data_IF_849976868356
#
_entry.id   IF_849976868356
#
_cell.length_a   1.000
_cell.length_b   1.000
_cell.length_c   1.000
_cell.angle_alpha   90.00
_cell.angle_beta   90.00
_cell.angle_gamma   90.00
#
_symmetry.space_group_name_H-M   'P 1'
#
loop_
_entity.id
_entity.type
_entity.pdbx_description
1 polymer ?
#
# COMPACT_ATOMS: atom_id res chain seq x y z
N UNK A 1 -17.93 -2.47 20.35
CA UNK A 1 -18.05 -3.81 19.50
C UNK A 1 -19.05 -4.11 18.89
N UNK A 2 -20.38 -3.13 19.04
CA UNK A 2 -21.68 -3.50 18.27
C UNK A 2 -21.36 -2.95 17.01
N UNK A 3 -20.55 -1.38 17.05
CA UNK A 3 -20.56 -0.33 16.22
C UNK A 3 -19.82 -1.32 14.54
N UNK A 4 -19.05 -2.26 15.02
CA UNK A 4 -18.31 -2.83 13.76
C UNK A 4 -19.54 -4.26 13.02
N UNK A 5 -19.86 -4.53 14.34
CA UNK A 5 -20.93 -5.59 14.14
C UNK A 5 -22.23 -5.23 13.37
N UNK A 6 -22.69 -3.75 13.71
CA UNK A 6 -23.41 -3.74 12.84
C UNK A 6 -23.21 -2.90 11.47
N UNK A 7 -22.56 -2.34 11.35
CA UNK A 7 -21.65 -1.84 9.47
C UNK A 7 -21.54 -3.34 9.38
N UNK A 8 -20.77 -4.44 9.45
CA UNK A 8 -21.10 -5.43 8.95
C UNK A 8 -22.11 -6.66 8.61
N UNK A 9 -23.03 -6.36 9.77
CA UNK A 9 -24.65 -7.34 9.76
C UNK A 9 -25.18 -6.25 9.49
N UNK A 10 -25.12 -4.97 8.25
CA UNK A 10 -25.67 -4.52 7.62
C UNK A 10 -26.91 -5.41 5.93
N UNK A 11 -27.69 -4.33 6.14
CA UNK A 11 -28.75 -5.59 5.12
C UNK A 11 -27.74 -5.54 3.85
N UNK A 12 -26.83 -4.62 3.72
CA UNK A 12 -25.75 -4.94 2.42
C UNK A 12 -25.41 -6.32 2.60
N UNK A 13 -24.61 -6.99 3.56
CA UNK A 13 -24.12 -7.74 3.57
C UNK A 13 -24.94 -9.29 3.55
N UNK A 14 -26.06 -9.68 4.06
CA UNK A 14 -27.32 -10.13 3.94
C UNK A 14 -27.29 -9.72 2.21
N UNK A 15 -27.52 -8.65 1.06
CA UNK A 15 -27.78 -9.44 0.07
C UNK A 15 -26.67 -9.71 -0.80
N UNK A 16 -25.41 -9.31 -0.31
CA UNK A 16 -24.37 -9.69 -0.92
C UNK A 16 -23.96 -11.48 -0.88
N UNK A 17 -24.73 -11.78 0.54
CA UNK A 17 -24.59 -13.33 0.48
C UNK A 17 -26.05 -14.15 0.15
N UNK A 18 -27.04 -13.02 -0.63
CA UNK A 18 -27.59 -14.08 -1.59
C UNK A 18 -27.65 -14.11 -3.10
N UNK A 19 -27.82 -12.75 -3.29
CA UNK A 19 -27.21 -12.81 -5.14
C UNK A 19 -25.85 -12.72 -5.16
N UNK A 20 -25.29 -13.73 -5.91
CA UNK A 20 -23.68 -13.28 -6.41
C UNK A 20 -23.71 -12.05 -6.97
N UNK A 21 -22.56 -11.33 -6.60
CA UNK A 21 -21.68 -9.83 -7.53
C UNK A 21 -20.74 -10.22 -8.01
N UNK A 22 -20.46 -8.93 -8.69
CA UNK A 22 -18.86 -8.96 -8.72
C UNK A 22 -18.07 -7.48 -7.48
N UNK A 23 -18.13 -7.79 -6.76
CA UNK A 23 -17.64 -7.03 -5.76
C UNK A 23 -17.07 -8.23 -4.63
N UNK A 24 -15.87 -7.58 -4.00
CA UNK A 24 -15.43 -8.50 -3.21
C UNK A 24 -15.86 -9.40 -2.14
N UNK A 25 -17.30 -8.50 -1.64
CA UNK A 25 -17.83 -9.38 -0.71
C UNK A 25 -18.67 -10.75 -0.94
N UNK A 26 -19.24 -10.20 -2.17
CA UNK A 26 -19.58 -11.43 -3.22
C UNK A 26 -18.82 -12.24 -2.76
N UNK A 27 -17.80 -12.44 -4.10
CA UNK A 27 -16.82 -13.44 -3.77
C UNK A 27 -16.58 -14.22 -3.01
N UNK A 28 -16.20 -13.13 -1.42
CA UNK A 28 -15.97 -14.30 -0.26
C UNK A 28 -17.04 -14.70 0.07
N UNK A 29 -18.83 -14.38 -0.25
CA UNK A 29 -20.38 -15.30 0.34
C UNK A 29 -20.05 -16.35 -0.88
N UNK A 30 -19.66 -16.73 -2.17
CA UNK A 30 -20.05 -17.13 -2.98
C UNK A 30 -18.92 -18.44 -3.63
N UNK A 31 -17.74 -17.47 -3.38
CA UNK A 31 -16.34 -18.74 -3.36
C UNK A 31 -16.29 -19.76 -3.22
N UNK A 32 -16.03 -20.74 -4.14
CA UNK A 32 -16.00 -22.06 -4.23
C UNK A 32 -15.23 -22.37 -2.83
N UNK A 33 -13.74 -22.04 -2.45
CA UNK A 33 -12.96 -21.86 -1.22
C UNK A 33 -13.79 -21.28 -0.43
N UNK A 34 -14.53 -20.24 0.02
CA UNK A 34 -14.61 -19.41 0.95
C UNK A 34 -15.94 -19.68 1.35
N UNK A 35 -16.64 -19.67 0.63
CA UNK A 35 -18.45 -19.74 0.90
C UNK A 35 -19.03 -20.56 2.60
N UNK A 36 -17.85 -21.07 2.81
CA UNK A 36 -18.18 -22.82 3.59
C UNK A 36 -17.26 -21.93 4.99
N UNK A 37 -16.85 -20.36 4.70
CA UNK A 37 -16.02 -20.14 6.15
C UNK A 37 -16.91 -19.89 7.89
N UNK A 38 -16.36 -20.26 8.67
CA UNK A 38 -17.03 -19.92 9.62
C UNK A 38 -17.67 -17.93 9.77
N UNK A 39 -18.51 -17.95 10.86
CA UNK A 39 -18.76 -16.24 10.50
C UNK A 39 -17.15 -16.05 11.40
N UNK A 40 -16.25 -15.81 12.23
CA UNK A 40 -15.42 -15.44 12.67
C UNK A 40 -14.50 -15.59 10.97
N UNK A 41 -14.24 -16.67 10.60
CA UNK A 41 -13.32 -16.55 9.46
C UNK A 41 -13.54 -15.22 8.42
N UNK A 42 -14.99 -15.47 8.48
CA UNK A 42 -15.75 -14.29 7.06
C UNK A 42 -15.48 -13.00 7.51
N UNK A 43 -15.14 -12.72 8.85
CA UNK A 43 -15.00 -11.56 9.35
C UNK A 43 -13.93 -10.83 9.42
N UNK A 44 -12.86 -12.05 9.86
CA UNK A 44 -11.35 -11.40 9.86
C UNK A 44 -11.13 -11.15 8.04
N UNK A 45 -12.03 -12.20 7.22
CA UNK A 45 -11.21 -11.76 5.68
C UNK A 45 -11.58 -10.45 5.62
N UNK A 46 -13.06 -9.78 6.14
CA UNK A 46 -13.55 -8.64 5.29
C UNK A 46 -12.68 -7.38 6.07
N UNK A 47 -12.32 -7.82 7.27
CA UNK A 47 -11.39 -6.64 8.10
C UNK A 47 -10.08 -6.34 7.44
N UNK A 48 -9.49 -7.54 7.04
CA UNK A 48 -8.54 -7.88 6.14
C UNK A 48 -8.45 -6.83 5.02
N UNK A 49 -9.64 -7.23 4.28
CA UNK A 49 -9.49 -6.47 2.90
C UNK A 49 -9.92 -5.04 2.94
N UNK A 50 -10.63 -4.79 4.06
CA UNK A 50 -10.98 -3.22 4.45
C UNK A 50 -9.77 -2.07 4.88
N UNK A 51 -8.73 -2.92 5.66
CA UNK A 51 -7.53 -2.58 5.97
C UNK A 51 -6.43 -2.19 5.62
N UNK A 52 -6.34 -4.19 4.68
CA UNK A 52 -5.32 -4.00 3.66
C UNK A 52 -5.28 -2.79 2.73
N UNK A 53 -6.90 -2.30 2.28
CA UNK A 53 -7.07 -1.46 0.86
C UNK A 53 -7.37 0.14 1.13
N UNK A 54 -7.12 0.14 2.53
CA UNK A 54 -7.53 1.91 2.75
C UNK A 54 -6.39 2.71 3.17
N UNK A 55 -5.67 2.12 4.30
CA UNK A 55 -4.61 3.23 4.67
C UNK A 55 -3.57 3.08 3.55
N UNK A 56 -2.68 1.69 3.35
CA UNK A 56 -1.74 1.87 2.79
C UNK A 56 -1.99 2.81 1.35
N UNK A 57 -3.06 2.79 1.21
CA UNK A 57 -3.26 3.80 -0.41
C UNK A 57 -3.24 5.37 -0.18
N UNK A 58 -4.18 5.81 0.85
CA UNK A 58 -4.01 6.98 1.39
C UNK A 58 -2.15 7.54 1.59
N UNK A 59 -1.96 6.61 2.70
CA UNK A 59 0.12 6.47 2.58
C UNK A 59 -0.02 6.93 1.63
N UNK A 60 0.35 6.03 0.68
CA UNK A 60 0.95 6.20 -0.54
C UNK A 60 0.76 7.45 -1.61
N UNK A 61 -0.55 7.80 -1.26
CA UNK A 61 -0.83 8.95 -2.10
C UNK A 61 -0.65 10.66 -1.06
N UNK A 62 -0.24 10.54 0.23
CA UNK A 62 0.16 11.63 0.90
C UNK A 62 1.52 11.62 0.86
N UNK A 63 2.16 10.12 0.59
CA UNK A 63 3.89 10.24 0.89
C UNK A 63 4.15 10.39 -0.49
N UNK A 64 3.77 10.59 -1.38
CA UNK A 64 3.81 10.78 -2.34
C UNK A 64 3.50 12.50 -3.20
N UNK A 65 2.90 12.87 -2.45
CA UNK A 65 2.84 14.53 -2.76
C UNK A 65 3.98 15.21 -1.44
N UNK A 66 4.18 14.67 -0.16
CA UNK A 66 5.23 15.01 0.45
C UNK A 66 7.11 14.60 -0.70
N UNK A 67 6.46 13.50 -1.06
CA UNK A 67 8.06 13.27 -2.00
C UNK A 67 8.23 14.30 -2.94
N UNK A 68 7.34 14.55 -3.94
CA UNK A 68 7.43 15.96 -4.85
C UNK A 68 7.54 17.37 -4.16
N UNK A 69 7.19 17.08 -2.90
CA UNK A 69 7.29 18.87 -2.59
C UNK A 69 8.57 18.93 -2.04
N UNK A 70 9.47 17.46 -1.56
CA UNK A 70 10.67 17.77 -1.47
C UNK A 70 12.07 17.55 -2.02
N UNK A 71 11.45 17.12 -3.44
CA UNK A 71 12.30 17.17 -4.75
C UNK A 71 11.70 18.08 -6.14
N UNK A 72 11.26 19.58 -5.58
CA UNK A 72 11.06 20.24 -7.20
C UNK A 72 11.43 20.00 -8.43
N UNK A 73 12.54 19.61 -8.40
CA UNK A 73 13.00 19.11 -9.52
C UNK A 73 12.42 17.73 -10.37
N UNK A 74 11.98 16.71 -9.18
CA UNK A 74 10.97 15.65 -9.83
C UNK A 74 9.39 16.00 -9.66
N UNK A 75 9.11 17.32 -9.08
CA UNK A 75 7.79 17.81 -9.41
C UNK A 75 7.71 18.28 -10.62
N UNK A 76 8.82 19.18 -10.78
CA UNK A 76 8.66 19.85 -12.37
C UNK A 76 8.87 18.81 -13.22
N UNK A 77 9.68 17.96 -13.31
CA UNK A 77 9.83 17.11 -14.36
C UNK A 77 8.22 16.02 -14.84
N UNK A 78 7.63 15.88 -13.56
CA UNK A 78 6.85 15.25 -13.58
C UNK A 78 5.52 16.50 -14.41
N UNK A 79 5.67 17.92 -14.13
CA UNK A 79 4.37 18.70 -14.80
C UNK A 79 4.73 19.01 -16.03
N UNK A 80 6.14 18.74 -16.07
CA UNK A 80 6.66 18.95 -18.02
C UNK A 80 6.33 17.37 -18.95
N UNK A 81 5.97 16.11 -18.08
CA UNK A 81 5.60 15.08 -18.53
C UNK A 81 4.85 14.04 -17.96
N UNK A 82 3.31 14.61 -17.70
CA UNK A 82 2.39 13.77 -17.24
C UNK A 82 2.63 12.28 -17.39
N UNK A 83 3.38 11.83 -18.80
CA UNK A 83 3.21 10.48 -18.76
C UNK A 83 4.27 9.65 -18.31
N UNK A 84 5.09 10.46 -16.76
CA UNK A 84 5.45 10.04 -15.89
C UNK A 84 5.17 9.19 -15.21
N UNK A 85 3.57 9.89 -14.66
CA UNK A 85 2.82 8.93 -13.65
C UNK A 85 2.67 7.99 -13.88
N UNK A 86 3.18 6.71 -14.64
CA UNK A 86 3.23 5.30 -14.93
C UNK A 86 3.86 4.73 -14.09
N UNK A 87 5.07 5.72 -14.04
CA UNK A 87 6.38 5.13 -13.67
C UNK A 87 6.69 5.82 -12.24
N UNK A 88 6.38 6.96 -11.89
CA UNK A 88 6.21 8.01 -10.51
C UNK A 88 5.35 6.93 -9.83
N UNK A 89 3.98 6.04 -9.83
CA UNK A 89 3.40 5.97 -9.07
C UNK A 89 4.09 4.35 -8.22
N UNK A 90 5.46 3.20 -9.14
CA UNK A 90 5.78 2.26 -8.36
C UNK A 90 6.70 3.07 -7.04
N UNK A 91 7.62 4.02 -8.07
CA UNK A 91 8.71 4.78 -7.06
C UNK A 91 7.77 5.58 -6.07
N UNK A 92 6.63 5.85 -5.96
CA UNK A 92 5.74 6.71 -4.53
C UNK A 92 5.81 5.87 -3.74
N UNK A 93 5.43 3.88 -4.22
CA UNK A 93 5.17 3.07 -3.64
C UNK A 93 6.23 2.48 -2.68
N UNK A 94 7.54 2.57 -3.93
CA UNK A 94 8.94 2.18 -3.35
C UNK A 94 9.34 3.33 -1.92
N UNK A 95 9.03 4.72 -2.20
CA UNK A 95 9.84 5.43 -1.51
C UNK A 95 8.94 5.87 -0.20
N UNK A 96 7.47 5.71 -0.07
CA UNK A 96 6.67 5.73 1.53
C UNK A 96 6.32 4.22 1.77
N UNK A 97 6.92 3.42 1.31
CA UNK A 97 6.29 2.08 1.98
C UNK A 97 5.71 2.08 3.31
N UNK A 98 3.88 2.14 2.74
CA UNK A 98 3.74 2.32 3.70
C UNK A 98 3.45 1.36 4.73
N UNK A 99 3.84 -0.12 4.39
CA UNK A 99 3.85 -1.04 5.98
C UNK A 99 5.21 -1.56 5.60
N UNK A 100 6.23 -0.98 6.44
CA UNK A 100 7.71 -1.06 7.33
C UNK A 100 8.09 -2.42 7.04
N UNK A 101 7.10 -3.35 7.55
CA UNK A 101 7.73 -4.76 7.70
C UNK A 101 6.47 -6.06 7.99
N UNK A 102 6.68 -7.14 7.58
CA UNK A 102 5.94 -8.06 7.68
C UNK A 102 6.14 -9.58 8.38
N UNK A 103 6.14 -10.02 9.25
CA UNK A 103 6.61 -11.19 10.10
C UNK A 103 5.79 -12.22 9.06
N UNK A 104 7.51 -13.57 9.32
CA UNK A 104 6.59 -14.95 9.07
C UNK A 104 7.02 -16.01 10.40
N UNK A 105 6.64 -16.86 10.39
CA UNK A 105 7.13 -18.27 11.05
C UNK A 105 7.55 -19.14 10.28
N UNK A 106 8.81 -19.25 10.73
CA UNK A 106 9.63 -20.73 9.80
C UNK A 106 8.43 -21.67 10.48
N UNK A 107 8.53 -22.97 9.33
CA UNK A 107 7.23 -23.97 9.84
C UNK A 107 8.96 -25.30 9.27
N UNK A 108 10.38 -25.05 9.19
CA UNK A 108 10.90 -25.66 9.41
C UNK A 108 12.44 -25.63 9.59
N UNK A 109 13.16 -26.06 9.88
CA UNK A 109 14.82 -25.06 9.93
C UNK A 109 14.88 -25.08 8.59
N UNK A 110 15.81 -24.11 8.21
CA UNK A 110 16.50 -23.28 7.24
C UNK A 110 17.48 -22.45 7.14
N UNK A 111 18.42 -22.48 6.39
CA UNK A 111 19.16 -21.96 6.33
C UNK A 111 19.25 -20.59 4.91
N UNK A 112 19.09 -19.00 5.85
CA UNK A 112 19.21 -17.71 4.82
C UNK A 112 20.32 -17.03 5.28
N UNK A 113 21.06 -16.51 4.21
CA UNK A 113 22.54 -15.43 4.08
C UNK A 113 23.51 -16.21 5.35
N UNK A 114 23.90 -17.72 5.35
CA UNK A 114 24.69 -18.64 6.11
C UNK A 114 24.50 -18.06 7.84
N UNK A 115 22.97 -17.64 8.17
CA UNK A 115 22.35 -17.99 9.71
C UNK A 115 21.06 -19.00 9.58
N UNK A 116 21.11 -20.14 10.54
CA UNK A 116 20.30 -20.95 10.78
C UNK A 116 18.74 -20.82 11.37
N UNK A 117 18.02 -20.56 11.00
CA UNK A 117 16.34 -20.07 11.36
C UNK A 117 15.64 -21.44 11.19
N UNK A 118 15.36 -21.76 12.85
CA UNK A 118 14.94 -22.89 13.05
C UNK A 118 12.72 -22.85 13.17
N UNK A 119 12.69 -24.00 12.85
CA UNK A 119 11.12 -24.28 13.18
C UNK A 119 10.64 -23.50 14.18
N UNK A 120 9.39 -22.46 13.84
CA UNK A 120 9.15 -22.10 15.21
C UNK A 120 9.43 -20.67 15.13
N UNK A 121 10.83 -20.33 14.93
CA UNK A 121 11.36 -18.88 14.76
C UNK A 121 10.39 -17.67 14.11
N UNK A 122 10.60 -16.59 14.60
CA UNK A 122 9.77 -15.72 14.04
C UNK A 122 11.15 -14.47 13.12
N UNK A 123 10.74 -14.44 11.96
CA UNK A 123 11.00 -13.90 10.83
C UNK A 123 10.45 -12.60 10.61
N UNK A 124 11.41 -11.25 10.58
CA UNK A 124 11.26 -10.01 10.17
C UNK A 124 11.21 -9.53 8.83
N UNK A 125 10.49 -9.49 8.16
CA UNK A 125 11.05 -9.12 6.86
C UNK A 125 10.88 -7.85 6.69
N UNK A 126 11.52 -6.63 6.92
CA UNK A 126 11.64 -5.49 6.74
C UNK A 126 11.74 -4.65 5.27
N UNK A 127 10.54 -4.80 4.73
CA UNK A 127 10.33 -3.64 3.70
C UNK A 127 10.93 -2.27 3.18
N UNK A 128 11.00 -1.70 4.26
CA UNK A 128 11.71 -0.25 4.48
C UNK A 128 12.98 -0.51 3.75
N UNK A 129 13.69 -1.36 4.84
CA UNK A 129 15.05 -1.37 4.68
C UNK A 129 15.57 -2.13 2.96
N UNK A 130 15.07 -3.37 2.71
CA UNK A 130 15.00 -3.60 1.16
C UNK A 130 14.97 -3.01 0.14
N UNK A 131 13.79 -1.70 0.27
CA UNK A 131 13.48 -0.24 -0.60
C UNK A 131 14.54 0.01 -0.63
N UNK A 132 15.55 0.58 0.51
CA UNK A 132 16.60 1.47 0.05
C UNK A 132 17.69 0.33 0.30
N UNK A 133 18.30 -0.60 -0.28
CA UNK A 133 19.30 -1.70 -0.71
C UNK A 133 20.01 -1.32 -1.66
N UNK A 134 21.34 -1.06 -1.58
CA UNK A 134 22.23 0.09 -2.47
C UNK A 134 22.41 -1.61 -3.44
N UNK A 135 22.38 -2.83 -2.92
CA UNK A 135 22.53 -4.05 -3.65
C UNK A 135 22.14 -4.37 -4.70
N UNK A 136 20.40 -3.87 -4.44
CA UNK A 136 19.21 -4.23 -5.16
C UNK A 136 18.50 -2.74 -5.59
N UNK A 137 18.43 -1.89 -5.46
CA UNK A 137 18.30 -0.52 -6.12
C UNK A 137 19.18 0.75 -6.17
N UNK A 138 19.69 1.01 -7.50
CA UNK A 138 20.24 1.79 -7.85
C UNK A 138 20.22 3.04 -6.84
N UNK A 139 20.79 4.35 -6.39
CA UNK A 139 20.38 5.23 -5.68
C UNK A 139 18.99 5.02 -5.10
N UNK A 140 18.98 4.33 -3.97
CA UNK A 140 17.94 3.36 -3.33
C UNK A 140 17.56 5.12 -1.88
N UNK A 141 18.03 5.97 -2.08
CA UNK A 141 17.98 7.05 -1.50
C UNK A 141 17.76 8.57 -2.20
N UNK A 142 17.29 8.19 -3.37
CA UNK A 142 17.03 9.24 -3.88
C UNK A 142 15.68 9.07 -4.52
N UNK A 143 14.73 10.08 -4.65
CA UNK A 143 13.39 9.47 -5.02
C UNK A 143 13.51 10.50 -6.49
N UNK A 144 13.43 9.16 -7.77
CA UNK A 144 13.34 9.51 -8.89
C UNK A 144 12.03 8.86 -9.81
N UNK A 145 11.39 9.64 -10.67
CA UNK A 145 10.00 9.48 -10.95
C UNK A 145 10.20 9.01 -12.65
N UNK A 146 11.14 8.16 -13.18
CA UNK A 146 11.82 8.09 -14.36
C UNK A 146 12.36 6.97 -13.98
N UNK A 147 12.65 6.56 -12.58
CA UNK A 147 13.68 5.35 -12.23
C UNK A 147 13.03 4.06 -13.28
N UNK A 148 14.48 3.60 -13.70
CA UNK A 148 14.40 2.39 -14.26
C UNK A 148 14.01 1.08 -13.44
N UNK A 149 12.90 0.45 -14.14
CA UNK A 149 12.56 -0.61 -12.51
C UNK A 149 11.86 -0.38 -11.15
N UNK A 150 11.29 0.76 -11.51
CA UNK A 150 10.69 1.34 -10.03
C UNK A 150 9.62 -0.02 -9.71
N UNK A 151 8.89 -0.90 -10.53
CA UNK A 151 8.21 -2.14 -9.48
C UNK A 151 9.25 -3.24 -9.31
N UNK A 152 10.52 -3.25 -9.42
CA UNK A 152 11.02 -3.86 -8.65
C UNK A 152 11.51 -3.39 -6.79
N UNK A 153 10.34 -3.54 -6.18
CA UNK A 153 10.19 -2.59 -4.89
C UNK A 153 9.30 -4.03 -3.71
N UNK A 154 9.64 -4.42 -2.79
CA UNK A 154 9.38 -4.70 -2.12
C UNK A 154 7.60 -4.47 -0.74
N UNK A 155 7.23 -3.32 -1.33
CA UNK A 155 6.61 -2.72 -0.60
C UNK A 155 5.19 -3.74 -0.51
N UNK A 156 4.44 -4.40 -1.51
CA UNK A 156 3.81 -5.31 -2.23
C UNK A 156 3.84 -6.97 -1.33
N UNK A 157 5.05 -6.96 -0.87
CA UNK A 157 5.78 -7.89 -0.21
C UNK A 157 5.74 -9.10 -1.37
N UNK A 158 6.53 -10.55 -1.44
CA UNK A 158 6.74 -11.55 -2.57
C UNK A 158 6.31 -12.66 -2.20
N UNK A 159 6.21 -13.72 -2.86
CA UNK A 159 5.83 -14.85 -2.93
C UNK A 159 4.34 -15.36 -2.82
N UNK A 160 3.92 -15.98 -2.24
CA UNK A 160 2.53 -16.58 -1.74
C UNK A 160 1.06 -15.25 -1.23
N UNK A 161 2.27 -14.95 -0.22
CA UNK A 161 1.74 -13.43 0.31
C UNK A 161 1.46 -12.22 -0.21
N UNK A 162 2.04 -12.36 -1.48
CA UNK A 162 2.28 -10.78 -1.86
C UNK A 162 0.78 -10.32 -2.26
N UNK A 163 0.49 -8.61 -1.96
CA UNK A 163 -0.35 -8.25 -1.85
C UNK A 163 -1.58 -8.47 -3.12
N UNK A 164 -2.94 -8.74 -2.80
CA UNK A 164 -3.63 -9.27 -3.85
C UNK A 164 -4.26 -7.45 -4.64
N UNK A 165 -4.22 -6.59 -4.14
CA UNK A 165 -4.79 -5.63 -4.30
C UNK A 165 -3.58 -4.64 -4.96
N UNK A 166 -2.54 -5.19 -5.27
CA UNK A 166 -1.33 -4.54 -6.03
C UNK A 166 -1.47 -3.55 -7.29
N UNK A 167 -2.60 -4.10 -8.20
CA UNK A 167 -3.07 -3.19 -9.36
C UNK A 167 -4.06 -2.47 -8.72
N UNK A 168 -4.99 -2.84 -8.32
CA UNK A 168 -5.95 -1.76 -7.40
C UNK A 168 -5.43 -0.80 -6.99
N UNK A 169 -4.37 -0.86 -6.60
CA UNK A 169 -3.50 0.24 -5.64
C UNK A 169 -2.43 1.38 -6.45
N UNK A 170 -2.43 0.33 -7.72
CA UNK A 170 -1.28 1.11 -8.61
C UNK A 170 -1.75 2.18 -9.96
N UNK A 171 -3.72 1.07 -9.84
CA UNK A 171 -4.43 1.68 -10.63
C UNK A 171 -4.73 3.34 -9.97
N UNK A 172 -5.38 3.21 -9.07
CA UNK A 172 -6.11 4.21 -7.88
C UNK A 172 -5.07 5.55 -7.79
N UNK A 173 -4.13 5.18 -7.39
CA UNK A 173 -2.68 6.47 -7.52
C UNK A 173 -2.72 6.78 -8.86
N UNK A 174 -2.51 6.43 -10.17
CA UNK A 174 -2.14 6.66 -10.39
C UNK A 174 -3.69 7.51 -11.81
N UNK A 175 -4.66 7.02 -11.49
CA UNK A 175 -5.65 7.93 -11.84
C UNK A 175 -6.07 9.21 -10.93
N UNK A 176 -5.87 9.10 -9.65
CA UNK A 176 -6.00 10.30 -8.87
C UNK A 176 -4.70 11.01 -9.33
N UNK A 177 -3.61 11.08 -9.61
CA UNK A 177 -2.62 11.94 -10.26
C UNK A 177 -2.43 12.29 -11.47
N UNK A 178 -3.01 11.62 -12.30
CA UNK A 178 -3.60 12.23 -14.08
C UNK A 178 -4.68 13.05 -13.38
N UNK A 179 -5.82 13.02 -12.92
CA UNK A 179 -6.31 14.13 -12.20
C UNK A 179 -6.26 14.94 -11.42
N UNK A 180 -5.32 15.07 -10.75
CA UNK A 180 -4.69 15.81 -10.09
C UNK A 180 -3.74 16.93 -10.89
N UNK A 181 -3.07 16.58 -11.74
CA UNK A 181 -2.24 17.21 -12.51
C UNK A 181 -3.02 18.04 -13.91
N UNK A 182 -4.33 17.41 -13.64
CA UNK A 182 -5.34 18.21 -14.95
C UNK A 182 -6.21 19.22 -14.66
N UNK A 183 -6.21 19.23 -13.01
CA UNK A 183 -6.68 20.55 -12.23
C UNK A 183 -5.96 21.11 -11.72
N UNK A 184 -4.56 21.04 -10.64
CA UNK A 184 -4.07 21.45 -10.17
C UNK A 184 -2.81 21.92 -10.88
N UNK A 185 -2.10 23.17 -11.13
CA UNK A 185 -0.71 23.52 -11.51
C UNK A 185 0.31 23.24 -10.53
N UNK A 186 0.07 22.86 -9.35
CA UNK A 186 1.09 22.17 -7.77
C UNK A 186 0.15 22.28 -6.73
N UNK A 187 0.22 21.37 -5.78
CA UNK A 187 -0.58 21.31 -4.54
C UNK A 187 1.30 21.64 -3.65
N UNK A 188 0.89 22.55 -2.69
CA UNK A 188 2.44 22.55 -1.90
C UNK A 188 1.97 22.12 -0.54
N UNK A 189 3.12 20.90 0.20
CA UNK A 189 2.73 21.44 1.42
C UNK A 189 3.59 22.58 2.02
N UNK A 190 2.34 22.89 3.09
CA UNK A 190 3.40 24.42 3.74
C UNK A 190 3.46 24.15 5.20
N UNK A 191 3.46 23.09 5.74
CA UNK A 191 4.18 22.37 7.09
C UNK A 191 4.73 21.38 6.99
N UNK A 192 5.47 21.32 8.43
CA UNK A 192 5.86 19.66 8.80
C UNK A 192 4.60 19.08 8.62
N UNK A 193 4.79 17.76 8.28
CA UNK A 193 3.59 16.88 8.41
C UNK A 193 3.54 15.87 9.66
N UNK A 194 3.08 15.53 10.81
CA UNK A 194 2.37 14.70 11.37
C UNK A 194 2.31 13.42 11.30
N UNK A 195 3.17 12.44 11.60
CA UNK A 195 3.49 11.17 11.24
C UNK A 195 2.33 10.29 12.05
N UNK A 196 2.07 9.32 11.89
CA UNK A 196 1.35 7.89 12.88
C UNK A 196 2.36 7.55 13.70
N UNK A 197 2.01 6.99 15.19
CA UNK A 197 3.24 6.62 16.04
C UNK A 197 3.14 5.43 15.86
N UNK A 198 4.01 4.49 14.63
CA UNK A 198 3.72 3.26 14.75
C UNK A 198 5.25 2.31 13.85
N UNK A 199 5.36 1.49 14.68
CA UNK A 199 6.85 0.88 14.21
C UNK A 199 6.10 -0.35 12.71
N UNK A 200 4.79 -0.17 12.40
CA UNK A 200 4.51 -1.37 11.28
C UNK A 200 3.92 -0.21 10.18
N UNK A 201 3.30 0.93 10.56
CA UNK A 201 2.94 1.45 9.77
C UNK A 201 3.55 2.91 9.27
N UNK A 202 4.08 3.34 8.32
CA UNK A 202 4.74 4.56 7.40
C UNK A 202 3.43 5.56 6.85
N UNK A 203 2.95 6.29 7.83
CA UNK A 203 1.59 7.36 7.40
C UNK A 203 1.82 8.55 8.27
N UNK A 204 0.76 8.98 8.09
CA UNK A 204 0.73 10.58 8.12
C UNK A 204 -0.72 10.48 8.77
N UNK A 205 -0.55 11.40 10.15
CA UNK A 205 -1.84 11.91 11.05
C UNK A 205 -2.48 13.30 10.07
N UNK A 206 -1.44 13.91 10.02
CA UNK A 206 -1.86 15.12 9.47
C UNK A 206 -0.94 15.52 8.46
N UNK A 207 -1.18 16.38 7.75
CA UNK A 207 -0.20 17.09 6.32
C UNK A 207 -0.97 18.09 6.30
N UNK A 208 -0.70 19.29 6.30
CA UNK A 208 -1.36 20.86 6.12
C UNK A 208 -1.15 21.23 4.48
N UNK A 209 -1.77 22.06 3.69
CA UNK A 209 -1.18 21.93 1.90
C UNK A 209 -1.97 23.19 1.72
N UNK A 210 -1.43 23.86 0.38
CA UNK A 210 -2.14 24.80 -0.25
C UNK A 210 -2.49 24.12 -1.61
N UNK A 211 -3.34 24.96 -2.26
CA UNK A 211 -4.07 24.76 -3.51
C UNK A 211 -3.64 25.95 -3.86
N UNK A 212 -2.33 26.51 -4.54
CA UNK A 212 -2.95 28.27 -5.14
C UNK A 212 -3.54 28.59 -6.13
N UNK A 213 -4.17 29.34 -6.19
CA UNK A 213 -5.32 29.77 -7.32
C UNK A 213 -5.04 30.00 -8.63
#
# INVERSE_FOLDING_TARGET
RDVLLSLVGSEMCIRDSQEPGFDLISMLAHGEGTRDMGPREFVGNLVLLITGGNDTTRNSISGGLLALNQHPDEYDKLRNDPGLVRNMVPEIIRWQTPLAHMARTANRDVEVGGQNIRAGDRVILWYISGNRDPDAIPDPDRFKIDRENARHHLSFGFGIHRCLGNRLAEMQLRVLWEEILERYPVIEVTGEPERVSSCMFHGFTSMPVRIPA
#
